data_IF_052002088403
#
_entry.id   IF_052002088403
#
_cell.length_a   1.000
_cell.length_b   1.000
_cell.length_c   1.000
_cell.angle_alpha   90.00
_cell.angle_beta   90.00
_cell.angle_gamma   90.00
#
_symmetry.space_group_name_H-M   'P 1'
#
loop_
_entity.id
_entity.type
_entity.pdbx_description
1 polymer ?
#
# COMPACT_ATOMS: atom_id res chain seq x y z
N UNK A 1 -4.56 8.23 -11.20
CA UNK A 1 -4.28 6.93 -10.73
C UNK A 1 -5.95 7.63 -9.53
N UNK A 2 -6.71 6.61 -9.01
CA UNK A 2 -7.80 7.21 -8.42
C UNK A 2 -7.80 6.26 -7.15
N UNK A 3 -7.02 5.09 -7.15
CA UNK A 3 -7.65 4.14 -6.12
C UNK A 3 -6.61 4.75 -4.96
N UNK A 4 -5.53 4.48 -4.82
CA UNK A 4 -4.85 5.41 -3.77
C UNK A 4 -5.17 6.71 -3.18
N UNK A 5 -5.12 7.55 -3.73
CA UNK A 5 -5.85 8.89 -3.61
C UNK A 5 -7.60 8.66 -2.82
N UNK A 6 -8.45 7.67 -3.41
CA UNK A 6 -9.45 7.44 -2.64
C UNK A 6 -9.39 7.07 -1.49
N UNK A 7 -8.19 6.47 -1.01
CA UNK A 7 -7.87 5.54 0.20
C UNK A 7 -7.62 6.60 1.38
N UNK A 8 -6.62 7.99 1.01
CA UNK A 8 -6.19 8.70 1.41
C UNK A 8 -7.49 9.60 2.02
N UNK A 9 -8.44 9.76 1.29
CA UNK A 9 -9.23 10.49 1.34
C UNK A 9 -10.26 9.76 2.33
N UNK A 10 -10.64 9.08 2.43
CA UNK A 10 -11.46 8.00 2.95
C UNK A 10 -12.74 7.87 2.27
N UNK A 11 -12.25 8.26 0.72
CA UNK A 11 -13.97 7.66 -0.23
C UNK A 11 -14.18 6.17 -0.10
N UNK A 12 -13.12 5.14 0.04
CA UNK A 12 -12.90 4.23 -0.27
C UNK A 12 -12.11 3.42 1.53
N UNK A 13 -13.15 2.33 1.89
CA UNK A 13 -11.94 1.36 2.76
C UNK A 13 -10.90 0.68 2.21
N UNK A 14 -9.21 0.84 2.05
CA UNK A 14 -8.63 -0.83 1.20
C UNK A 14 -8.82 -1.79 1.69
N UNK A 15 -8.60 -2.70 0.84
CA UNK A 15 -9.01 -3.97 1.08
C UNK A 15 -7.70 -4.24 2.36
N UNK A 16 -8.49 -5.25 3.19
CA UNK A 16 -7.53 -5.86 4.41
C UNK A 16 -6.14 -6.55 3.43
N UNK A 17 -5.84 -6.85 3.01
CA UNK A 17 -4.68 -7.30 2.12
C UNK A 17 -4.21 -5.90 1.83
N UNK A 18 -4.36 -5.14 1.61
CA UNK A 18 -3.76 -3.81 1.10
C UNK A 18 -3.04 -3.62 2.40
N UNK A 19 -3.73 -3.54 3.62
CA UNK A 19 -3.54 -2.47 4.53
C UNK A 19 -2.32 -3.36 5.30
N UNK A 20 -2.26 -4.85 5.34
CA UNK A 20 -1.38 -6.20 5.73
C UNK A 20 0.21 -5.69 4.95
N UNK A 21 0.02 -5.48 3.15
CA UNK A 21 1.26 -5.07 2.58
C UNK A 21 1.85 -3.71 3.16
N UNK A 22 0.92 -2.76 3.19
CA UNK A 22 1.46 -2.06 3.73
C UNK A 22 2.54 -1.88 4.89
N UNK A 23 1.66 -2.41 6.16
CA UNK A 23 1.99 -2.55 7.25
C UNK A 23 3.72 -3.31 6.78
N UNK A 24 3.84 -4.45 6.29
CA UNK A 24 4.90 -4.87 6.31
C UNK A 24 5.95 -4.64 5.26
N UNK A 25 5.87 -3.96 4.16
CA UNK A 25 6.64 -2.99 3.84
C UNK A 25 7.13 -1.95 4.60
N UNK A 26 6.21 -1.32 5.34
CA UNK A 26 7.33 -0.46 6.22
C UNK A 26 7.79 -1.34 7.26
N UNK A 27 8.07 -2.08 7.52
CA UNK A 27 9.33 -3.03 8.24
C UNK A 27 10.17 -3.09 7.98
N UNK A 28 9.64 -3.90 6.59
CA UNK A 28 11.07 -4.48 5.26
C UNK A 28 10.81 -3.56 4.08
N UNK A 29 11.27 -2.46 4.20
CA UNK A 29 11.31 -1.59 2.71
C UNK A 29 12.18 -2.18 1.54
N UNK A 30 12.94 -2.55 2.68
CA UNK A 30 13.58 -3.57 1.16
C UNK A 30 13.34 -4.41 0.14
N UNK A 31 12.42 -5.16 0.50
CA UNK A 31 11.16 -6.07 -0.43
C UNK A 31 10.31 -4.94 -1.65
N UNK A 32 10.56 -3.67 -1.21
CA UNK A 32 9.67 -2.79 -2.77
C UNK A 32 11.23 -2.69 -4.05
N UNK A 33 12.50 -3.43 -3.50
CA UNK A 33 13.80 -2.88 -4.30
C UNK A 33 13.45 -3.57 -5.66
N UNK A 34 12.88 -5.28 -5.27
CA UNK A 34 12.59 -5.97 -6.58
C UNK A 34 11.77 -5.47 -7.33
N UNK A 35 10.41 -4.69 -6.86
CA UNK A 35 9.03 -4.38 -7.34
C UNK A 35 9.77 -2.90 -8.52
N UNK A 36 10.61 -2.30 -8.12
CA UNK A 36 11.10 -0.97 -8.98
C UNK A 36 12.06 -1.11 -10.25
N UNK A 37 12.72 -2.10 -10.25
CA UNK A 37 13.30 -2.97 -11.94
C UNK A 37 12.68 -3.06 -12.78
#
# INVERSE_FOLDING_TARGET
MATLRDWEQGRFTPPGAVLYLLKITLKHPELLADLAA
#
